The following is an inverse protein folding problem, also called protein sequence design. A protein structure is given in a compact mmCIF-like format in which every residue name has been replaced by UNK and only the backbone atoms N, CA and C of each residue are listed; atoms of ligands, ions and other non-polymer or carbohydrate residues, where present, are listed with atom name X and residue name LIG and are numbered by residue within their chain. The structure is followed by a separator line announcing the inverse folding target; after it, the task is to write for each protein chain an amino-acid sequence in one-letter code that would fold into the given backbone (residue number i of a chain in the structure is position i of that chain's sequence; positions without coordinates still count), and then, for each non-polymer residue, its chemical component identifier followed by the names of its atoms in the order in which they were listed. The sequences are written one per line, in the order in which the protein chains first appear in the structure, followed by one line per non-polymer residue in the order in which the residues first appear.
data_IF_694143251888
#
_entry.id   IF_694143251888
#
_cell.length_a   1.000
_cell.length_b   1.000
_cell.length_c   1.000
_cell.angle_alpha   90.00
_cell.angle_beta   90.00
_cell.angle_gamma   90.00
#
_symmetry.space_group_name_H-M   'P 1'
#
loop_
_entity.id
_entity.type
_entity.pdbx_description
1 polymer ?
#
# COMPACT_ATOMS: atom_id res chain seq x y z
N UNK A 1 -45.60 11.19 7.94
CA UNK A 1 -44.84 12.52 7.15
C UNK A 1 -43.79 12.48 8.10
N UNK A 2 -42.51 12.36 8.15
CA UNK A 2 -41.30 12.69 7.11
C UNK A 2 -40.79 13.79 8.55
N UNK A 3 -39.37 13.45 9.20
CA UNK A 3 -38.01 12.86 7.89
C UNK A 3 -37.36 12.66 9.20
N UNK A 4 -36.30 11.57 9.51
CA UNK A 4 -35.21 11.14 8.78
C UNK A 4 -34.18 11.97 9.43
N UNK A 5 -33.31 11.56 10.32
CA UNK A 5 -32.18 12.13 10.69
C UNK A 5 -31.62 11.14 10.55
N UNK A 6 -30.80 12.18 9.01
CA UNK A 6 -29.39 11.50 8.07
C UNK A 6 -28.00 11.96 8.17
N UNK A 7 -27.60 11.49 9.22
CA UNK A 7 -25.79 11.57 9.62
C UNK A 7 -25.46 11.85 8.34
N UNK A 8 -25.12 13.10 7.74
CA UNK A 8 -24.13 13.63 7.42
C UNK A 8 -23.05 13.09 7.42
N UNK A 9 -22.31 12.06 6.73
CA UNK A 9 -20.77 11.76 6.84
C UNK A 9 -20.31 12.34 5.33
N UNK A 10 -19.65 13.83 5.62
CA UNK A 10 -19.37 14.45 4.83
C UNK A 10 -17.57 13.96 4.65
N UNK A 11 -17.12 13.07 3.68
CA UNK A 11 -15.59 13.28 3.25
C UNK A 11 -15.08 14.21 2.25
N UNK A 12 -13.59 14.65 2.37
CA UNK A 12 -12.82 15.25 1.83
C UNK A 12 -13.25 16.67 1.59
N UNK A 13 -12.50 17.17 2.97
CA UNK A 13 -12.55 19.00 2.41
C UNK A 13 -13.24 19.92 2.71
N UNK A 14 -13.82 19.88 3.98
CA UNK A 14 -14.84 21.11 4.96
C UNK A 14 -13.98 21.54 5.66
N UNK A 15 -12.76 22.80 5.14
CA UNK A 15 -11.70 23.44 5.48
C UNK A 15 -12.56 24.53 6.93
N UNK A 16 -13.93 24.28 7.43
CA UNK A 16 -14.36 24.93 8.01
C UNK A 16 -15.36 25.14 8.92
N UNK A 17 -14.88 23.76 9.94
CA UNK A 17 -15.26 23.74 11.33
C UNK A 17 -13.90 24.26 12.58
N UNK A 18 -14.77 25.16 13.43
CA UNK A 18 -14.21 25.97 13.99
C UNK A 18 -12.86 25.81 15.59
N UNK A 19 -13.34 24.31 15.61
CA UNK A 19 -12.80 23.99 16.77
C UNK A 19 -11.05 23.32 16.99
N UNK A 20 -10.21 23.62 17.45
CA UNK A 20 -9.02 23.34 16.80
C UNK A 20 -8.33 23.95 15.56
N UNK A 21 -7.84 25.34 15.98
CA UNK A 21 -6.65 25.27 14.58
C UNK A 21 -5.29 24.72 14.69
N UNK A 22 -5.31 23.62 14.02
CA UNK A 22 -3.98 23.26 14.06
C UNK A 22 -3.02 23.91 13.79
N UNK A 23 -2.09 24.73 14.39
CA UNK A 23 -0.70 25.44 14.27
C UNK A 23 -0.18 25.06 12.85
N UNK A 24 0.43 25.79 11.71
CA UNK A 24 0.89 25.79 10.46
C UNK A 24 1.97 25.20 10.86
N UNK A 25 2.82 24.68 12.15
CA UNK A 25 3.68 23.76 12.43
C UNK A 25 3.20 22.12 12.49
N UNK A 26 1.85 21.73 12.87
CA UNK A 26 1.15 21.11 12.90
C UNK A 26 0.94 20.42 11.62
N UNK A 27 0.23 21.31 10.72
CA UNK A 27 -0.23 21.28 9.87
C UNK A 27 1.20 20.57 8.60
N UNK A 28 2.40 20.75 9.13
CA UNK A 28 3.66 20.79 8.09
C UNK A 28 4.21 19.38 8.43
N UNK A 29 4.36 18.89 9.88
CA UNK A 29 4.89 17.54 10.25
C UNK A 29 3.32 16.85 9.93
N UNK A 30 2.26 17.16 9.93
CA UNK A 30 1.40 16.20 9.01
C UNK A 30 1.44 16.11 7.75
N UNK A 31 1.79 17.06 6.72
CA UNK A 31 2.48 16.42 5.41
C UNK A 31 3.64 15.56 5.49
N UNK A 32 4.47 16.08 6.72
CA UNK A 32 6.21 15.14 5.85
C UNK A 32 5.92 13.78 6.82
N UNK A 33 5.03 13.23 7.44
CA UNK A 33 5.16 11.70 7.43
C UNK A 33 4.14 11.19 6.45
N UNK A 34 3.60 11.81 5.99
CA UNK A 34 2.53 11.24 4.75
C UNK A 34 3.46 11.14 3.30
N UNK A 35 4.40 12.38 3.06
CA UNK A 35 5.28 12.94 2.09
C UNK A 35 6.24 11.12 2.34
N UNK A 36 7.14 11.35 3.65
CA UNK A 36 8.24 10.33 3.54
C UNK A 36 7.56 8.73 3.23
N UNK A 37 6.06 8.79 3.98
CA UNK A 37 5.76 7.39 3.07
C UNK A 37 5.45 7.45 2.05
N UNK A 38 5.03 8.13 1.25
CA UNK A 38 4.48 8.09 0.07
C UNK A 38 5.86 8.24 -0.99
N UNK A 39 6.98 8.84 -0.70
CA UNK A 39 8.66 8.56 -0.66
C UNK A 39 9.27 7.44 -0.58
N UNK A 40 9.10 6.34 0.89
CA UNK A 40 9.08 5.23 0.53
C UNK A 40 8.58 4.11 -0.31
N UNK A 41 7.21 4.32 -0.57
CA UNK A 41 6.58 3.62 -1.27
C UNK A 41 7.00 3.29 -2.35
N UNK A 42 7.49 4.58 -3.17
CA UNK A 42 7.62 5.04 -4.56
C UNK A 42 9.42 4.57 -4.48
N UNK A 43 9.64 4.57 -3.53
CA UNK A 43 11.40 4.26 -3.72
C UNK A 43 11.70 2.38 -3.76
N UNK A 44 10.42 1.70 -3.41
CA UNK A 44 10.62 0.79 -3.19
C UNK A 44 10.28 -0.13 -4.62
N UNK A 45 9.37 0.21 -5.07
CA UNK A 45 8.92 -0.13 -6.55
C UNK A 45 10.12 0.72 -7.22
N UNK A 46 10.92 1.51 -7.59
CA UNK A 46 12.64 2.31 -8.02
C UNK A 46 13.21 1.16 -7.87
N UNK A 47 13.57 0.73 -6.78
CA UNK A 47 14.54 -0.09 -6.10
C UNK A 47 14.36 -1.52 -6.76
N UNK A 48 12.78 -2.21 -6.97
CA UNK A 48 12.39 -3.38 -7.42
C UNK A 48 12.76 -3.47 -8.78
N UNK A 49 12.49 -2.46 -9.52
CA UNK A 49 12.27 -1.99 -11.27
C UNK A 49 14.22 -2.10 -11.41
N UNK A 50 15.10 -1.46 -10.56
CA UNK A 50 16.68 -1.48 -10.51
C UNK A 50 17.21 -3.06 -10.45
N UNK A 51 16.68 -3.60 -9.40
CA UNK A 51 16.53 -5.34 -8.87
C UNK A 51 16.71 -6.02 -10.71
N UNK A 52 15.46 -5.78 -10.93
CA UNK A 52 15.18 -6.64 -12.19
C UNK A 52 16.14 -6.36 -13.39
N UNK A 53 16.48 -4.95 -13.59
CA UNK A 53 17.03 -4.41 -14.79
C UNK A 53 18.44 -4.47 -14.54
N UNK A 54 19.22 -4.82 -13.13
CA UNK A 54 20.56 -4.94 -13.35
C UNK A 54 20.85 -6.49 -13.34
N UNK A 55 20.25 -7.19 -12.46
CA UNK A 55 20.19 -8.90 -12.41
C UNK A 55 20.25 -9.45 -13.82
N UNK A 56 19.11 -8.93 -14.42
CA UNK A 56 18.72 -9.75 -15.50
C UNK A 56 17.82 -10.44 -15.28
N UNK A 57 17.04 -10.80 -13.90
CA UNK A 57 16.12 -11.35 -13.24
C UNK A 57 15.49 -11.24 -12.17
N UNK A 58 14.25 -11.74 -12.50
CA UNK A 58 13.17 -11.59 -11.77
C UNK A 58 12.98 -13.06 -10.47
N UNK A 59 14.11 -13.64 -10.46
CA UNK A 59 14.08 -14.71 -9.32
C UNK A 59 13.87 -14.20 -8.08
N UNK A 60 13.58 -14.92 -6.98
CA UNK A 60 13.26 -14.53 -5.59
C UNK A 60 11.89 -13.39 -5.80
N UNK A 61 11.31 -12.66 -6.64
CA UNK A 61 10.63 -11.72 -6.82
C UNK A 61 9.05 -12.69 -7.10
N UNK A 62 8.26 -12.59 -6.40
CA UNK A 62 6.75 -12.93 -6.45
C UNK A 62 5.93 -12.22 -7.37
N UNK A 63 5.30 -12.82 -8.50
CA UNK A 63 4.98 -11.68 -9.78
C UNK A 63 3.39 -11.82 -8.53
N UNK A 64 2.72 -12.97 -8.12
CA UNK A 64 1.32 -12.84 -7.31
C UNK A 64 1.32 -11.41 -6.24
N UNK A 65 2.31 -11.33 -5.81
CA UNK A 65 2.47 -9.74 -4.77
C UNK A 65 2.48 -8.82 -5.64
N UNK A 66 3.23 -8.59 -6.77
CA UNK A 66 3.28 -7.29 -7.75
C UNK A 66 1.73 -7.53 -8.24
N UNK A 67 0.66 -8.59 -8.63
CA UNK A 67 -0.72 -8.46 -9.52
C UNK A 67 -2.09 -8.16 -8.21
N UNK A 68 -1.13 -8.43 -6.43
CA UNK A 68 -1.76 -8.08 -5.86
C UNK A 68 -2.03 -6.32 -5.84
N UNK A 69 -0.98 -6.04 -5.31
CA UNK A 69 -0.60 -4.79 -5.67
C UNK A 69 -1.38 -3.84 -6.34
N UNK A 70 -1.63 -4.66 -7.63
CA UNK A 70 -2.02 -3.77 -9.07
C UNK A 70 -3.48 -3.81 -8.55
N UNK A 71 -4.15 -4.83 -8.18
CA UNK A 71 -5.40 -4.89 -7.88
C UNK A 71 -6.27 -3.91 -7.20
N UNK A 72 -4.92 -3.94 -5.50
CA UNK A 72 -5.38 -2.49 -4.49
C UNK A 72 -5.16 -1.31 -5.08
N UNK A 73 -4.07 -0.60 -6.04
CA UNK A 73 -4.10 0.21 -6.12
C UNK A 73 -5.72 0.68 -7.60
N UNK A 74 -5.57 -0.42 -8.14
CA UNK A 74 -6.73 -0.02 -9.37
C UNK A 74 -8.09 0.20 -8.67
N UNK A 75 -8.08 -0.69 -8.09
CA UNK A 75 -9.43 -0.74 -6.57
C UNK A 75 -9.43 0.92 -5.49
N UNK A 76 -8.45 1.39 -4.94
CA UNK A 76 -8.04 2.19 -4.27
C UNK A 76 -8.43 3.25 -5.13
N UNK A 77 -7.81 3.48 -6.40
CA UNK A 77 -7.72 4.65 -7.21
C UNK A 77 -8.80 4.77 -8.15
N UNK A 78 -10.03 4.13 -8.04
CA UNK A 78 -11.25 4.88 -8.66
C UNK A 78 -11.65 6.11 -9.13
N UNK A 79 -11.83 6.73 -7.77
CA UNK A 79 -11.55 8.52 -7.66
C UNK A 79 -11.29 9.24 -8.58
N UNK A 80 -9.81 8.56 -8.89
CA UNK A 80 -9.66 9.41 -9.66
C UNK A 80 -10.40 9.76 -11.22
N UNK A 81 -11.32 9.14 -11.62
CA UNK A 81 -12.52 9.31 -12.85
C UNK A 81 -13.05 10.63 -12.25
N UNK A 82 -13.13 11.22 -10.69
CA UNK A 82 -13.71 12.74 -10.54
C UNK A 82 -13.06 14.01 -10.62
N UNK A 83 -11.54 13.73 -10.77
CA UNK A 83 -10.48 14.59 -11.49
C UNK A 83 -10.52 14.84 -12.63
N UNK A 84 -10.41 13.33 -13.19
CA UNK A 84 -10.65 13.19 -15.02
C UNK A 84 -12.03 14.36 -15.16
N UNK A 85 -13.03 14.11 -15.07
CA UNK A 85 -14.45 14.68 -15.25
C UNK A 85 -14.02 16.28 -15.04
N UNK A 86 -13.14 16.68 -13.97
CA UNK A 86 -13.65 17.94 -13.59
C UNK A 86 -11.84 18.95 -13.24
N UNK A 87 -11.55 18.84 -14.38
CA UNK A 87 -9.84 19.14 -14.04
C UNK A 87 -9.76 20.66 -12.98
N UNK A 88 -10.46 21.36 -13.06
CA UNK A 88 -10.73 22.56 -12.20
C UNK A 88 -10.14 22.32 -10.90
N UNK A 89 -10.10 21.05 -10.07
CA UNK A 89 -9.85 20.54 -8.97
C UNK A 89 -8.52 20.32 -9.32
N UNK A 90 -8.02 20.36 -9.91
CA UNK A 90 -6.28 20.13 -10.24
C UNK A 90 -5.57 21.64 -9.89
N UNK A 91 -5.93 22.54 -9.61
CA UNK A 91 -5.57 23.72 -9.47
C UNK A 91 -4.93 24.30 -8.06
N UNK A 92 -5.27 22.63 -7.31
CA UNK A 92 -5.04 22.99 -5.65
C UNK A 92 -3.72 21.63 -5.98
N UNK A 93 -2.57 22.06 -5.28
CA UNK A 93 -1.46 21.36 -5.45
C UNK A 93 -1.50 20.26 -4.97
N UNK A 94 -2.37 19.79 -3.70
CA UNK A 94 -2.03 18.75 -2.87
C UNK A 94 -3.54 17.31 -4.15
N UNK A 95 -4.21 18.26 -4.75
CA UNK A 95 -4.97 17.51 -5.81
C UNK A 95 -3.93 16.72 -7.15
N UNK A 96 -2.92 18.17 -7.09
CA UNK A 96 -2.24 17.46 -8.46
C UNK A 96 -0.73 16.20 -7.70
N UNK A 97 -0.60 16.75 -6.39
CA UNK A 97 -0.03 15.57 -5.65
C UNK A 97 -0.25 13.93 -5.97
N UNK A 98 -1.88 13.96 -5.37
CA UNK A 98 -2.16 13.07 -5.48
C UNK A 98 -2.71 12.74 -6.20
N UNK A 99 -2.81 13.31 -7.77
CA UNK A 99 -3.38 12.39 -9.05
C UNK A 99 -1.95 12.02 -9.64
N UNK A 100 -0.77 12.65 -9.49
CA UNK A 100 0.52 11.58 -10.13
C UNK A 100 0.82 11.32 -9.08
N UNK A 101 0.60 11.21 -7.93
CA UNK A 101 1.56 10.09 -7.09
C UNK A 101 0.42 8.58 -7.29
N UNK A 102 -1.01 8.55 -7.81
CA UNK A 102 -1.75 7.43 -7.96
C UNK A 102 -1.29 6.71 -9.30
N UNK A 103 -1.35 7.98 -10.21
CA UNK A 103 -0.86 7.45 -11.77
C UNK A 103 0.11 6.60 -11.53
N UNK A 104 1.72 7.24 -11.40
CA UNK A 104 2.89 6.77 -11.21
C UNK A 104 2.78 5.20 -10.16
N UNK A 105 1.92 5.08 -9.12
CA UNK A 105 1.88 3.92 -8.77
C UNK A 105 1.23 2.86 -9.85
N UNK A 106 -0.22 3.15 -10.44
CA UNK A 106 -0.64 2.10 -11.00
C UNK A 106 0.36 2.00 -12.39
N UNK A 107 1.13 2.87 -13.01
CA UNK A 107 2.17 2.36 -14.21
C UNK A 107 2.77 1.26 -13.50
N UNK A 108 3.78 1.99 -12.42
CA UNK A 108 5.01 1.37 -12.15
C UNK A 108 4.60 -0.30 -11.73
N UNK A 109 3.48 -0.56 -11.21
CA UNK A 109 2.95 -1.90 -10.49
C UNK A 109 2.61 -2.59 -11.59
N UNK A 110 2.31 -2.15 -12.91
CA UNK A 110 1.94 -2.39 -14.64
C UNK A 110 3.28 -2.73 -15.56
N UNK A 111 4.37 -1.72 -14.90
CA UNK A 111 5.39 -1.95 -15.91
C UNK A 111 6.37 -3.25 -15.12
N UNK A 112 5.98 -2.86 -13.75
CA UNK A 112 7.21 -4.30 -13.24
C UNK A 112 6.27 -5.78 -13.69
N UNK A 113 5.15 -5.73 -13.69
CA UNK A 113 4.21 -6.83 -13.76
C UNK A 113 4.38 -7.02 -15.62
N UNK A 114 4.91 -6.00 -16.63
CA UNK A 114 5.21 -6.56 -17.77
C UNK A 114 6.15 -6.78 -17.42
N UNK A 115 6.82 -6.23 -17.01
CA UNK A 115 8.72 -7.17 -17.08
C UNK A 115 8.76 -8.49 -17.13
N UNK A 116 8.23 -9.01 -15.43
CA UNK A 116 8.05 -9.89 -15.60
C UNK A 116 7.44 -11.10 -15.96
N UNK A 117 6.28 -11.06 -16.88
CA UNK A 117 5.70 -12.00 -17.73
C UNK A 117 5.53 -11.67 -19.44
N UNK A 118 6.35 -10.24 -19.71
CA UNK A 118 6.22 -10.46 -21.11
C UNK A 118 7.78 -9.80 -21.55
N UNK A 119 8.82 -9.71 -20.97
CA UNK A 119 10.19 -9.22 -20.99
C UNK A 119 10.97 -9.93 -20.93
N UNK A 120 11.86 -10.58 -22.09
CA UNK A 120 12.92 -11.61 -21.89
C UNK A 120 14.31 -11.08 -21.69
N UNK A 121 15.44 -11.08 -20.80
CA UNK A 121 15.21 -12.70 -20.13
C UNK A 121 14.49 -12.88 -18.95
N UNK A 122 13.82 -11.60 -18.67
CA UNK A 122 13.11 -11.47 -16.79
C UNK A 122 12.37 -12.48 -16.46
N UNK A 123 10.86 -12.96 -17.80
CA UNK A 123 10.47 -13.97 -18.20
C UNK A 123 10.97 -15.04 -17.54
N UNK A 124 11.76 -15.67 -17.78
CA UNK A 124 12.60 -17.21 -18.22
C UNK A 124 12.93 -17.38 -16.19
N UNK A 125 13.32 -16.76 -16.10
CA UNK A 125 13.89 -16.68 -14.60
C UNK A 125 12.87 -16.38 -13.53
N UNK A 126 11.13 -16.16 -13.86
CA UNK A 126 10.49 -16.42 -12.47
C UNK A 126 10.05 -18.14 -12.06
N UNK A 127 10.28 -17.68 -11.02
CA UNK A 127 9.85 -19.05 -10.14
C UNK A 127 8.63 -19.02 -9.77
N UNK A 128 7.87 -19.70 -10.76
CA UNK A 128 6.47 -19.91 -10.48
C UNK A 128 5.92 -21.15 -9.25
N UNK A 129 6.77 -22.33 -9.34
CA UNK A 129 6.71 -23.35 -8.25
C UNK A 129 7.30 -22.36 -6.61
N UNK A 130 7.96 -21.98 -6.56
CA UNK A 130 8.61 -21.40 -5.62
C UNK A 130 7.26 -20.07 -5.21
N UNK A 131 6.32 -19.19 -6.67
CA UNK A 131 5.62 -18.76 -5.72
C UNK A 131 4.21 -19.32 -5.72
N UNK A 132 3.58 -20.55 -4.78
CA UNK A 132 2.95 -21.31 -4.15
C UNK A 132 1.69 -20.97 -3.48
N UNK A 133 1.74 -19.57 -3.29
CA UNK A 133 0.70 -18.83 -2.42
C UNK A 133 -0.53 -18.93 -3.29
N UNK A 134 -1.97 -19.54 -2.37
CA UNK A 134 -2.89 -19.29 -3.26
C UNK A 134 -3.44 -17.98 -2.77
N UNK A 135 -3.80 -16.84 -3.83
CA UNK A 135 -3.83 -15.55 -3.78
C UNK A 135 -5.50 -15.47 -3.72
N UNK A 136 -5.91 -16.49 -4.41
CA UNK A 136 -7.40 -16.31 -4.27
C UNK A 136 -7.87 -16.83 -3.29
N UNK A 137 -7.70 -17.52 -2.52
CA UNK A 137 -8.38 -18.28 -1.47
C UNK A 137 -8.10 -17.15 0.02
N UNK A 138 -6.77 -17.07 0.18
CA UNK A 138 -6.14 -16.75 1.33
C UNK A 138 -5.85 -15.20 1.35
N UNK A 139 -6.35 -14.43 0.12
CA UNK A 139 -6.24 -13.18 0.21
C UNK A 139 -7.20 -12.43 -0.72
N UNK A 140 -7.62 -12.55 -2.05
CA UNK A 140 -8.38 -11.90 -2.60
C UNK A 140 -10.00 -12.35 -1.78
N UNK A 141 -10.61 -13.22 -1.85
CA UNK A 141 -11.97 -13.73 -1.12
C UNK A 141 -12.13 -13.21 0.14
N UNK A 142 -11.26 -13.35 1.46
CA UNK A 142 -11.16 -12.99 2.64
C UNK A 142 -11.47 -11.16 2.43
N UNK A 143 -10.73 -10.50 1.63
CA UNK A 143 -10.57 -9.24 1.41
C UNK A 143 -12.31 -8.84 0.98
N UNK A 144 -12.39 -9.76 0.36
CA UNK A 144 -13.89 -9.15 -0.61
C UNK A 144 -15.02 -9.55 0.65
N UNK A 145 -15.38 -10.60 0.93
CA UNK A 145 -15.96 -10.73 1.67
C UNK A 145 -16.37 -9.82 3.44
N UNK A 146 -15.47 -9.46 3.64
CA UNK A 146 -14.89 -8.78 4.65
C UNK A 146 -15.18 -7.24 4.35
N UNK A 147 -14.47 -6.86 3.25
CA UNK A 147 -15.75 -5.55 2.64
C UNK A 147 -17.03 -5.43 1.96
N UNK A 148 -17.40 -6.15 1.67
CA UNK A 148 -19.26 -6.38 1.61
C UNK A 148 -20.01 -6.57 2.73
N UNK A 149 -19.20 -6.98 4.14
CA UNK A 149 -19.79 -6.77 5.53
C UNK A 149 -19.46 -5.40 5.86
N UNK A 150 -18.36 -5.07 5.77
CA UNK A 150 -17.42 -4.22 6.62
C UNK A 150 -17.15 -2.80 6.01
N UNK A 151 -17.91 -2.63 5.19
CA UNK A 151 -17.82 -1.08 4.30
C UNK A 151 -18.14 -0.05 4.98
N UNK A 152 -16.85 1.13 4.90
CA UNK A 152 -17.48 2.50 5.24
C UNK A 152 -18.98 2.99 4.05
N UNK A 153 -19.89 3.45 4.45
CA UNK A 153 -20.95 4.33 3.83
C UNK A 153 -21.01 5.66 3.76
N UNK A 154 -20.75 6.11 2.62
CA UNK A 154 -20.60 7.42 2.02
C UNK A 154 -21.53 8.11 1.02
N UNK A 155 -22.09 7.18 0.94
CA UNK A 155 -23.43 7.13 -0.25
C UNK A 155 -23.06 6.08 -2.06
N UNK A 156 -21.81 5.75 -2.15
CA UNK A 156 -21.61 5.07 -3.78
C UNK A 156 -21.19 3.72 -2.98
N UNK A 157 -22.18 2.54 -3.28
CA UNK A 157 -21.72 1.21 -2.93
C UNK A 157 -20.20 1.25 -3.56
N UNK A 158 -20.33 1.21 -4.74
CA UNK A 158 -19.09 0.90 -5.86
C UNK A 158 -17.79 1.75 -5.82
N UNK A 159 -17.72 2.95 -4.85
CA UNK A 159 -16.67 3.30 -4.48
C UNK A 159 -16.55 2.85 -3.30
N UNK A 160 -17.29 2.95 -2.24
CA UNK A 160 -16.80 2.45 -1.05
C UNK A 160 -16.36 0.45 -0.60
N UNK A 161 -16.98 0.28 -1.15
CA UNK A 161 -16.83 -1.33 -1.79
C UNK A 161 -15.24 -1.46 -2.39
N UNK A 162 -15.04 -0.65 -2.77
CA UNK A 162 -13.53 -1.14 -4.03
C UNK A 162 -12.53 -0.77 -2.81
N UNK A 163 -13.06 1.04 -2.24
CA UNK A 163 -11.64 0.98 -1.60
C UNK A 163 -11.30 0.18 -0.29
N UNK A 164 -12.84 -0.27 0.41
CA UNK A 164 -12.86 -0.94 1.77
C UNK A 164 -11.72 -1.96 1.13
N UNK A 165 -12.38 -2.81 0.12
CA UNK A 165 -11.97 -4.20 -0.50
C UNK A 165 -10.35 -3.35 -0.31
N UNK A 166 -9.85 -2.62 -1.65
CA UNK A 166 -8.33 -2.22 -1.07
C UNK A 166 -7.75 -2.46 -0.15
N UNK A 167 -8.36 -1.95 1.04
CA UNK A 167 -7.71 -1.56 2.58
C UNK A 167 -7.36 -3.02 3.12
N UNK A 168 -8.35 -4.15 3.27
CA UNK A 168 -8.54 -5.49 3.61
C UNK A 168 -7.15 -6.19 2.75
N UNK A 169 -7.24 -5.85 1.40
CA UNK A 169 -6.48 -6.58 0.62
C UNK A 169 -4.75 -6.41 0.74
N UNK A 170 -4.79 -4.80 0.69
CA UNK A 170 -3.18 -4.38 0.86
C UNK A 170 -2.51 -4.90 2.32
N UNK A 171 -3.39 -5.32 3.28
CA UNK A 171 -2.66 -5.80 4.62
C UNK A 171 -1.81 -7.27 4.26
N UNK A 172 -2.66 -7.76 3.49
CA UNK A 172 -1.92 -8.99 3.25
C UNK A 172 -1.36 -9.56 1.89
N UNK A 173 -1.07 -8.34 0.96
CA UNK A 173 -0.27 -8.23 -0.28
C UNK A 173 0.61 -9.00 -0.23
N UNK A 174 1.72 -9.07 0.85
CA UNK A 174 3.16 -9.04 0.77
C UNK A 174 3.30 -10.32 1.03
N UNK A 175 2.26 -11.19 1.79
CA UNK A 175 2.30 -12.62 1.92
C UNK A 175 3.01 -13.83 1.04
N UNK A 176 2.57 -13.58 -0.25
CA UNK A 176 3.28 -14.69 -1.32
C UNK A 176 4.76 -13.96 -1.08
N UNK A 177 5.10 -13.09 -1.66
CA UNK A 177 6.57 -12.70 -1.47
C UNK A 177 7.35 -13.14 -0.20
N UNK A 178 6.78 -12.69 1.29
CA UNK A 178 7.43 -13.44 2.48
C UNK A 178 7.50 -14.77 2.26
N UNK A 179 6.63 -15.69 2.09
CA UNK A 179 6.46 -17.48 1.84
C UNK A 179 7.20 -17.69 0.83
N UNK A 180 7.62 -16.68 -0.33
CA UNK A 180 8.66 -17.06 -1.44
C UNK A 180 10.05 -17.28 -0.68
N UNK A 181 10.15 -15.58 -0.37
CA UNK A 181 11.37 -15.45 0.65
C UNK A 181 11.95 -16.60 1.92
N UNK A 182 11.22 -17.09 2.64
CA UNK A 182 11.20 -17.87 3.55
C UNK A 182 11.96 -19.58 2.72
N UNK A 183 11.28 -19.94 1.47
CA UNK A 183 12.25 -20.97 0.66
C UNK A 183 13.24 -20.51 0.26
N UNK A 184 13.86 -19.57 0.32
CA UNK A 184 15.20 -19.69 0.01
C UNK A 184 16.32 -19.14 0.95
N UNK A 185 17.44 -20.12 1.13
CA UNK A 185 18.57 -20.00 2.04
C UNK A 185 19.35 -18.59 1.96
N UNK A 186 19.64 -17.67 1.07
CA UNK A 186 19.62 -16.56 0.96
C UNK A 186 19.23 -15.25 0.31
N UNK A 187 19.04 -14.32 0.66
CA UNK A 187 18.42 -13.00 -0.09
C UNK A 187 19.02 -12.17 -0.10
N UNK A 188 18.62 -12.03 -1.69
CA UNK A 188 19.38 -10.46 -1.86
C UNK A 188 19.22 -9.39 -1.51
N UNK A 189 20.45 -8.66 -1.54
CA UNK A 189 20.19 -7.62 -0.46
C UNK A 189 19.44 -6.53 -1.06
N UNK A 190 19.16 -6.25 -2.51
CA UNK A 190 17.96 -5.66 -3.26
C UNK A 190 16.63 -6.01 -3.12
N UNK A 191 16.33 -7.01 -3.09
CA UNK A 191 15.16 -8.06 -2.54
C UNK A 191 14.89 -7.20 -1.41
N UNK A 192 15.59 -7.78 -0.68
CA UNK A 192 15.77 -7.24 1.39
C UNK A 192 15.39 -5.49 1.28
N UNK A 193 16.23 -4.99 0.64
CA UNK A 193 15.58 -3.52 0.56
C UNK A 193 14.23 -2.98 0.12
N UNK A 194 13.88 -3.86 -0.83
CA UNK A 194 12.65 -3.89 -1.45
C UNK A 194 11.63 -3.56 -0.02
N UNK A 195 11.81 -4.96 0.32
CA UNK A 195 10.67 -5.42 1.26
C UNK A 195 10.74 -4.47 2.37
N UNK A 196 11.90 -3.98 2.72
CA UNK A 196 12.36 -2.93 4.20
C UNK A 196 11.41 -1.71 3.79
N UNK A 197 11.84 -1.41 2.39
CA UNK A 197 10.73 0.11 2.04
C UNK A 197 9.90 -0.02 2.25
N UNK A 198 9.09 -1.12 1.82
CA UNK A 198 7.55 -1.28 1.88
C UNK A 198 7.02 -1.58 3.55
N UNK A 199 7.60 -1.82 3.93
CA UNK A 199 7.49 -1.96 5.58
C UNK A 199 7.75 -0.23 6.21
N UNK A 200 8.78 0.50 5.59
CA UNK A 200 9.16 1.88 6.20
C UNK A 200 7.62 2.72 5.74
N UNK A 201 7.65 2.54 4.53
CA UNK A 201 5.86 3.61 4.15
C UNK A 201 4.80 3.05 5.04
N UNK A 202 4.64 1.69 5.61
CA UNK A 202 3.37 1.61 6.74
C UNK A 202 3.74 2.07 7.85
N UNK A 203 4.97 1.98 8.67
CA UNK A 203 5.39 3.00 9.36
C UNK A 203 5.23 4.39 9.50
N UNK A 204 5.65 5.28 8.66
CA UNK A 204 5.24 6.19 8.56
C UNK A 204 3.72 6.94 8.30
N UNK A 205 3.04 5.81 7.34
CA UNK A 205 2.03 5.92 7.14
C UNK A 205 0.89 6.01 9.18
N UNK A 206 1.28 4.99 9.81
CA UNK A 206 1.09 4.76 11.03
C UNK A 206 1.21 6.06 11.86
N UNK A 207 2.32 6.80 12.37
CA UNK A 207 3.12 8.14 12.23
C UNK A 207 2.27 9.34 12.38
N UNK A 208 1.47 9.10 10.72
CA UNK A 208 0.64 9.82 9.98
C UNK A 208 -1.00 9.62 11.11
N UNK A 209 -1.66 8.42 10.80
CA UNK A 209 -2.76 8.29 11.34
C UNK A 209 -2.62 8.61 13.26
N UNK A 210 -1.50 8.34 13.73
CA UNK A 210 -1.77 8.68 15.50
C UNK A 210 -1.70 10.08 14.90
N UNK A 211 -0.90 11.06 14.87
CA UNK A 211 -0.76 12.30 14.39
C UNK A 211 -2.56 13.25 14.06
N UNK A 212 -2.77 12.38 13.03
CA UNK A 212 -4.45 12.74 12.80
C UNK A 212 -5.42 13.25 13.82
N UNK A 213 -5.44 11.45 14.52
CA UNK A 213 -5.89 11.42 15.47
C UNK A 213 -5.90 12.14 16.75
N UNK A 214 -4.48 12.72 17.07
CA UNK A 214 -4.54 13.70 18.18
C UNK A 214 -4.58 14.89 18.02
N UNK A 215 -4.67 15.16 16.45
CA UNK A 215 -4.79 16.80 15.90
C UNK A 215 -5.93 17.45 15.39
N UNK A 216 -6.85 16.29 14.59
CA UNK A 216 -7.64 16.58 14.04
C UNK A 216 -8.98 15.96 14.59
N UNK A 217 -8.93 15.77 15.47
CA UNK A 217 -9.95 14.86 16.47
C UNK A 217 -10.97 14.05 15.57
N UNK A 218 -10.62 13.45 14.33
CA UNK A 218 -10.88 12.91 13.07
C UNK A 218 -11.67 11.39 13.59
N UNK A 219 -12.83 10.94 13.52
CA UNK A 219 -13.43 9.59 13.78
C UNK A 219 -12.32 8.78 13.35
N UNK A 220 -12.06 7.45 14.55
CA UNK A 220 -11.40 6.50 14.50
C UNK A 220 -11.79 5.91 13.58
N UNK A 221 -11.03 5.48 12.17
CA UNK A 221 -11.42 4.87 10.97
C UNK A 221 -10.55 3.47 11.41
N UNK A 222 -11.47 2.78 12.24
CA UNK A 222 -10.73 1.69 12.66
C UNK A 222 -10.56 0.57 11.56
N UNK A 223 -11.41 0.51 10.29
CA UNK A 223 -11.03 -0.40 9.25
C UNK A 223 -9.04 0.16 8.80
N UNK A 224 -9.11 0.99 8.68
CA UNK A 224 -7.33 1.86 8.10
C UNK A 224 -6.67 1.22 9.72
N UNK A 225 -6.76 1.30 10.54
CA UNK A 225 -6.09 1.04 11.70
C UNK A 225 -5.79 -0.51 12.12
N UNK A 226 -7.01 -1.28 12.61
CA UNK A 226 -6.75 -2.76 11.85
C UNK A 226 -6.10 -3.54 11.12
N UNK A 227 -6.35 -3.23 10.04
CA UNK A 227 -5.44 -3.68 8.57
C UNK A 227 -4.47 -3.23 8.37
N UNK A 228 -3.65 -1.98 9.38
CA UNK A 228 -2.69 -1.44 9.32
C UNK A 228 -1.87 -2.41 10.34
N UNK A 229 -2.58 -2.77 11.80
CA UNK A 229 -2.03 -3.54 12.56
C UNK A 229 -1.59 -5.11 11.98
N UNK A 230 -2.39 -5.25 11.53
CA UNK A 230 -2.31 -7.23 10.41
C UNK A 230 -1.24 -6.46 9.72
N UNK A 231 -1.17 -5.42 8.98
CA UNK A 231 0.25 -5.53 7.81
C UNK A 231 1.01 -5.28 8.36
N UNK A 232 1.44 -4.84 9.65
CA UNK A 232 2.69 -4.45 10.96
C UNK A 232 2.90 -5.92 11.00
N UNK A 233 2.29 -6.75 11.81
CA UNK A 233 2.53 -8.19 12.28
C UNK A 233 3.39 -8.65 11.17
N UNK A 234 2.47 -8.56 9.87
CA UNK A 234 3.22 -9.59 8.78
C UNK A 234 4.73 -8.68 8.46
N UNK A 235 4.93 -7.73 8.61
CA UNK A 235 6.38 -7.38 8.44
C UNK A 235 7.53 -7.56 9.76
N UNK A 236 6.66 -7.75 11.11
CA UNK A 236 7.97 -7.56 12.29
C UNK A 236 8.68 -8.76 12.05
N UNK A 237 8.96 -10.07 11.28
CA UNK A 237 9.74 -11.13 11.82
C UNK A 237 10.42 -10.68 10.42
N UNK A 238 9.83 -10.42 8.91
CA UNK A 238 10.94 -9.98 8.61
C UNK A 238 11.84 -8.72 8.99
N UNK A 239 11.85 -7.69 9.32
CA UNK A 239 12.41 -6.85 10.05
C UNK A 239 13.12 -7.09 10.95
N UNK A 240 12.91 -8.18 11.93
CA UNK A 240 13.23 -8.33 13.03
C UNK A 240 14.95 -9.41 12.42
N UNK A 241 14.64 -10.52 11.28
CA UNK A 241 15.69 -11.02 10.37
C UNK A 241 16.65 -10.04 9.41
N UNK A 242 15.97 -8.92 8.87
CA UNK A 242 16.54 -7.91 8.48
C UNK A 242 18.06 -7.44 9.19
N UNK A 243 17.43 -6.69 10.55
CA UNK A 243 17.98 -6.19 11.51
C UNK A 243 19.29 -6.87 11.85
N UNK A 244 19.03 -7.90 12.25
CA UNK A 244 20.19 -8.83 12.31
C UNK A 244 21.09 -9.20 11.50
N UNK A 245 20.80 -9.98 10.13
CA UNK A 245 22.10 -9.73 8.87
C UNK A 245 22.62 -8.98 9.29
N UNK A 246 22.28 -7.17 9.22
CA UNK A 246 23.05 -6.37 8.89
C UNK A 246 23.78 -6.22 9.68
N UNK A 247 23.51 -6.66 11.30
CA UNK A 247 23.94 -6.06 12.85
C UNK A 247 25.46 -6.91 12.56
N UNK A 248 24.97 -8.10 12.16
CA UNK A 248 26.39 -8.88 11.96
C UNK A 248 27.08 -9.57 10.74
N UNK A 249 26.57 -8.63 9.89
CA UNK A 249 27.09 -8.94 8.36
C UNK A 249 27.06 -10.04 7.60
N UNK A 250 25.84 -10.78 8.56
CA UNK A 250 25.53 -11.96 7.64
C UNK A 250 24.76 -11.76 6.70
N UNK A 251 24.63 -13.19 5.63
CA UNK A 251 23.49 -12.74 4.35
C UNK A 251 22.20 -13.14 5.02
N UNK A 252 21.14 -12.27 4.45
CA UNK A 252 19.73 -12.33 4.55
C UNK A 252 19.02 -14.09 4.77
N UNK A 253 18.64 -14.58 5.69
CA UNK A 253 17.79 -15.35 5.35
C UNK A 253 16.57 -15.35 6.47
N UNK A 254 15.64 -16.01 6.03
CA UNK A 254 14.17 -16.24 6.85
C UNK A 254 14.17 -18.03 7.75
N UNK A 255 13.64 -18.03 8.53
CA UNK A 255 13.70 -19.32 9.12
C UNK A 255 12.58 -19.91 8.26
N UNK A 256 12.47 -21.73 8.12
CA UNK A 256 11.82 -21.73 7.32
C UNK A 256 10.36 -22.59 8.01
#
# INVERSE_FOLDING_TARGET
MKDGNRGNFRFVGDYSSPLFRADSFTRMIFNIFRILGDLCHLLSFIVLIVKIKQTKSCYGISFKTQGLYFIVFFCRYLDLYKVLLNPSRLSSGLVLYNSIMKVLYLSMTLYICNLMMRVSPYRTTYDRNGDSYKVVNWAIIPAAVLALIFRRHTGNFILDYAWTFSIYLEAVCIMPQIIMLQRYKEIENLTSNYVVLLGLYRFFYILNWINRYTTEGRAFNWIVWISGIVQTILYCDFFYYYAISKWFGKKMSLPT
#
